data_IF_769104135654
#
_entry.id   IF_769104135654
#
_cell.length_a   1.000
_cell.length_b   1.000
_cell.length_c   1.000
_cell.angle_alpha   90.00
_cell.angle_beta   90.00
_cell.angle_gamma   90.00
#
_symmetry.space_group_name_H-M   'P 1'
#
loop_
_entity.id
_entity.type
_entity.pdbx_description
1 polymer ?
#
# COMPACT_ATOMS: atom_id res chain seq x y z
N UNK A 1 0.66 50.06 7.13
CA UNK A 1 -0.54 49.91 6.41
C UNK A 1 0.19 48.25 5.68
N UNK A 2 -1.29 47.25 6.55
CA UNK A 2 -1.32 45.95 5.68
C UNK A 2 -1.67 45.80 4.96
N UNK A 3 -1.28 45.86 3.76
CA UNK A 3 -1.72 45.43 2.28
C UNK A 3 -2.40 43.55 2.69
N UNK A 4 -3.70 43.20 2.13
CA UNK A 4 -4.61 42.12 2.34
C UNK A 4 -3.99 41.79 1.33
N UNK A 5 -2.86 40.35 1.40
CA UNK A 5 -2.39 39.29 0.75
C UNK A 5 -3.74 39.26 -0.25
N UNK A 6 -3.52 39.55 -1.60
CA UNK A 6 -4.21 38.72 -2.65
C UNK A 6 -3.63 37.50 -3.00
N UNK A 7 -4.79 36.32 -2.92
CA UNK A 7 -4.03 35.17 -2.91
C UNK A 7 -3.48 35.12 -4.90
N UNK A 8 -2.37 34.74 -4.77
CA UNK A 8 -1.27 34.28 -5.93
C UNK A 8 -2.12 33.12 -6.62
N UNK A 9 -2.58 33.19 -7.53
CA UNK A 9 -3.60 32.16 -8.21
C UNK A 9 -2.46 30.88 -8.68
N UNK A 10 -1.19 31.29 -9.04
CA UNK A 10 0.18 29.96 -9.09
C UNK A 10 -0.28 29.68 -7.74
N UNK A 11 -0.37 30.03 -6.63
CA UNK A 11 -0.06 29.34 -5.31
C UNK A 11 -0.92 28.75 -4.92
N UNK A 12 -2.28 29.08 -4.89
CA UNK A 12 -3.32 28.80 -4.89
C UNK A 12 -3.48 27.03 -5.92
N UNK A 13 -3.56 27.48 -7.18
CA UNK A 13 -3.46 26.50 -8.12
C UNK A 13 -2.31 24.76 -7.50
N UNK A 14 -1.03 25.86 -7.14
CA UNK A 14 -0.34 24.49 -6.40
C UNK A 14 -1.08 24.04 -5.48
N UNK A 15 -1.50 24.36 -4.66
CA UNK A 15 -2.24 24.04 -3.10
C UNK A 15 -3.08 23.14 -3.45
N UNK A 16 -4.21 23.22 -4.42
CA UNK A 16 -5.07 22.42 -5.43
C UNK A 16 -4.71 21.40 -5.38
N UNK A 17 -3.78 21.37 -6.85
CA UNK A 17 -2.84 20.29 -7.75
C UNK A 17 -1.98 19.02 -6.51
N UNK A 18 -1.61 20.23 -5.26
CA UNK A 18 -1.18 19.26 -4.11
C UNK A 18 -3.01 18.42 -3.38
N UNK A 19 -3.34 19.26 -3.36
CA UNK A 19 -4.27 18.30 -2.07
C UNK A 19 -5.37 17.70 -3.01
N UNK A 20 -5.27 17.64 -4.18
CA UNK A 20 -6.60 17.07 -5.59
C UNK A 20 -5.70 16.16 -6.38
N UNK A 21 -4.57 16.35 -6.74
CA UNK A 21 -3.73 15.34 -8.26
C UNK A 21 -3.86 14.00 -7.59
N UNK A 22 -2.91 13.71 -6.41
CA UNK A 22 -2.66 12.46 -6.32
C UNK A 22 -4.19 11.64 -6.54
N UNK A 23 -5.24 12.21 -5.57
CA UNK A 23 -6.65 11.27 -5.20
C UNK A 23 -7.27 11.66 -6.82
N UNK A 24 -7.66 12.77 -7.20
CA UNK A 24 -8.09 12.57 -8.51
C UNK A 24 -7.67 11.70 -9.57
N UNK A 25 -6.42 11.43 -10.05
CA UNK A 25 -5.55 10.51 -10.67
C UNK A 25 -5.99 9.07 -10.74
N UNK A 26 -5.77 8.60 -9.07
CA UNK A 26 -6.02 7.50 -8.37
C UNK A 26 -7.65 7.15 -8.63
N UNK A 27 -8.61 7.93 -7.82
CA UNK A 27 -9.65 7.77 -8.69
C UNK A 27 -10.21 7.66 -10.07
N UNK A 28 -9.91 8.45 -10.71
CA UNK A 28 -9.94 8.06 -12.62
C UNK A 28 -9.24 6.65 -12.26
N UNK A 29 -8.02 6.27 -12.37
CA UNK A 29 -7.59 4.67 -12.48
C UNK A 29 -8.90 4.02 -11.49
N UNK A 30 -8.81 4.28 -10.28
CA UNK A 30 -10.18 2.84 -10.11
C UNK A 30 -11.01 3.16 -10.71
N UNK A 31 -11.80 3.70 -11.47
CA UNK A 31 -13.10 4.30 -11.95
C UNK A 31 -12.83 3.63 -13.71
N UNK A 32 -11.70 3.67 -14.17
CA UNK A 32 -11.59 2.67 -15.14
C UNK A 32 -11.32 1.38 -15.04
N UNK A 33 -10.88 1.12 -14.12
CA UNK A 33 -10.96 -0.41 -13.82
C UNK A 33 -12.33 -1.31 -13.42
N UNK A 34 -12.96 -0.15 -12.62
CA UNK A 34 -14.48 -0.92 -12.22
C UNK A 34 -15.14 -0.97 -13.41
N UNK A 35 -15.15 0.20 -14.50
CA UNK A 35 -15.88 0.47 -15.57
C UNK A 35 -15.84 -0.90 -16.26
N UNK A 36 -14.25 -1.39 -16.50
CA UNK A 36 -14.07 -2.21 -17.61
C UNK A 36 -14.17 -3.38 -17.09
N UNK A 37 -14.41 -3.91 -15.63
CA UNK A 37 -14.29 -4.83 -15.02
C UNK A 37 -16.09 -5.00 -14.95
N UNK A 38 -17.13 -4.22 -14.71
CA UNK A 38 -18.21 -4.42 -15.07
C UNK A 38 -19.02 -4.56 -16.64
N UNK A 39 -18.23 -4.33 -17.46
CA UNK A 39 -18.85 -4.61 -18.81
C UNK A 39 -17.74 -5.50 -19.18
N UNK A 40 -16.88 -6.61 -18.99
CA UNK A 40 -16.11 -7.43 -19.36
C UNK A 40 -17.40 -8.35 -18.35
N UNK A 41 -17.94 -8.46 -16.95
CA UNK A 41 -18.85 -9.04 -16.33
C UNK A 41 -20.37 -8.94 -16.89
N UNK A 42 -20.81 -8.45 -17.69
CA UNK A 42 -21.62 -7.87 -18.05
C UNK A 42 -22.48 -7.84 -17.31
N UNK A 43 -22.36 -7.05 -16.30
CA UNK A 43 -23.13 -6.32 -15.09
C UNK A 43 -23.29 -5.24 -15.40
N UNK A 44 -24.82 -5.40 -14.46
CA UNK A 44 -25.55 -3.66 -13.81
C UNK A 44 -24.68 -2.68 -13.41
N UNK A 45 -24.71 -1.62 -13.61
CA UNK A 45 -24.00 -0.51 -13.59
C UNK A 45 -24.34 -0.12 -11.77
N UNK A 46 -25.49 -0.73 -11.12
CA UNK A 46 -25.82 -0.80 -10.16
C UNK A 46 -24.83 -0.61 -9.31
N UNK A 47 -24.19 -0.29 -7.85
CA UNK A 47 -23.20 -0.45 -7.22
C UNK A 47 -21.56 0.52 -7.73
N UNK A 48 -21.84 0.79 -9.11
CA UNK A 48 -20.22 1.05 -9.35
C UNK A 48 -19.62 2.40 -8.53
N UNK A 49 -20.42 3.13 -7.76
CA UNK A 49 -20.08 4.58 -6.87
C UNK A 49 -19.17 3.57 -5.54
N UNK A 50 -20.62 2.59 -5.01
CA UNK A 50 -19.78 1.79 -4.24
C UNK A 50 -18.19 1.05 -3.72
N UNK A 51 -18.27 0.52 -5.04
CA UNK A 51 -17.18 -0.20 -5.89
C UNK A 51 -16.09 0.66 -5.60
N UNK A 52 -15.64 1.78 -6.44
CA UNK A 52 -14.77 2.76 -6.72
C UNK A 52 -14.31 3.17 -5.00
N UNK A 53 -15.25 3.96 -4.32
CA UNK A 53 -15.65 4.21 -2.98
C UNK A 53 -14.78 3.13 -2.22
N UNK A 54 -14.87 2.00 -2.24
CA UNK A 54 -14.32 0.98 -1.52
C UNK A 54 -12.78 0.47 -2.01
N UNK A 55 -12.69 0.55 -3.51
CA UNK A 55 -11.46 0.49 -3.67
C UNK A 55 -10.38 1.78 -3.11
N UNK A 56 -11.25 2.78 -2.99
CA UNK A 56 -10.20 3.96 -2.60
C UNK A 56 -9.90 3.65 -1.37
N UNK A 57 -10.83 3.36 -0.34
CA UNK A 57 -10.48 2.79 1.29
C UNK A 57 -9.01 1.58 0.70
N UNK A 58 -9.62 1.06 0.06
CA UNK A 58 -9.01 -0.23 0.05
C UNK A 58 -6.97 0.13 -0.34
N UNK A 59 -7.23 0.88 -1.41
CA UNK A 59 -5.69 1.87 -1.74
C UNK A 59 -4.80 2.08 -0.38
N UNK A 60 -5.41 2.78 0.52
CA UNK A 60 -5.33 3.39 1.65
C UNK A 60 -4.82 2.25 2.85
N UNK A 61 -5.42 1.13 3.11
CA UNK A 61 -5.31 -0.31 3.69
C UNK A 61 -6.43 -0.13 5.30
N UNK A 62 -7.67 0.79 4.24
CA UNK A 62 -8.35 0.57 4.81
C UNK A 62 -8.93 -0.92 4.88
N UNK A 63 -9.25 -1.72 6.75
CA UNK A 63 -10.06 -2.81 6.49
C UNK A 63 -11.13 -3.08 5.95
N UNK A 64 -11.64 -3.84 4.61
CA UNK A 64 -13.13 -4.22 4.11
C UNK A 64 -13.50 -5.34 4.58
N UNK A 65 -14.44 -4.96 5.49
CA UNK A 65 -15.20 -6.96 5.48
C UNK A 65 -15.99 -7.02 4.63
N UNK A 66 -16.52 -8.24 4.13
CA UNK A 66 -16.81 -8.76 3.50
C UNK A 66 -17.44 -9.96 3.61
N UNK A 67 -18.93 -10.25 3.92
CA UNK A 67 -19.68 -11.25 4.38
C UNK A 67 -19.19 -11.61 5.87
N UNK A 68 -18.66 -10.80 6.76
CA UNK A 68 -18.29 -10.61 8.11
C UNK A 68 -16.99 -11.35 8.29
N UNK A 69 -16.23 -11.32 6.95
CA UNK A 69 -14.94 -11.59 7.38
C UNK A 69 -13.94 -10.48 6.72
N UNK A 70 -12.83 -10.20 7.77
CA UNK A 70 -12.41 -9.21 7.09
C UNK A 70 -11.21 -9.90 6.15
N UNK A 71 -10.43 -8.85 5.04
CA UNK A 71 -9.18 -9.15 4.43
C UNK A 71 -8.24 -8.37 5.00
N UNK A 72 -7.62 -9.22 5.96
CA UNK A 72 -6.28 -9.67 6.88
C UNK A 72 -5.28 -8.76 6.10
N UNK A 73 -4.83 -8.87 4.75
CA UNK A 73 -3.55 -8.54 4.13
C UNK A 73 -4.65 -8.18 3.00
N UNK A 74 -4.29 -6.32 2.70
CA UNK A 74 -4.41 -6.05 1.39
C UNK A 74 -3.31 -5.16 0.44
N UNK A 75 -3.36 -5.27 -0.78
CA UNK A 75 -2.22 -5.72 -1.95
C UNK A 75 -1.70 -4.07 -1.80
N UNK A 76 -0.40 -3.93 -1.31
CA UNK A 76 0.88 -3.31 -0.82
C UNK A 76 0.91 -2.14 -1.95
N UNK A 77 0.89 -2.60 -3.42
CA UNK A 77 1.42 -1.40 -4.15
C UNK A 77 0.71 -0.63 -4.48
N UNK A 78 -0.96 -0.73 -4.71
CA UNK A 78 -1.64 0.86 -4.66
C UNK A 78 -1.49 1.67 -3.88
N UNK A 79 -1.03 1.68 -2.78
CA UNK A 79 -0.55 2.27 -1.59
C UNK A 79 0.70 2.90 -1.79
N UNK A 80 1.55 1.90 -2.27
CA UNK A 80 2.93 2.49 -2.50
C UNK A 80 3.12 3.63 -3.70
N UNK A 81 2.21 3.33 -4.73
CA UNK A 81 2.20 4.10 -5.74
C UNK A 81 1.16 5.43 -5.29
N UNK A 82 0.57 5.44 -4.15
CA UNK A 82 0.09 6.30 -3.48
C UNK A 82 0.67 7.78 -3.04
N UNK A 83 2.09 6.67 -2.10
CA UNK A 83 2.83 7.51 -1.28
C UNK A 83 3.58 8.32 -2.23
N UNK A 84 4.12 7.27 -3.46
CA UNK A 84 4.88 7.97 -4.60
C UNK A 84 4.72 9.47 -5.48
N UNK A 85 3.46 9.04 -5.66
CA UNK A 85 2.51 9.83 -6.11
C UNK A 85 2.47 11.41 -5.54
N UNK A 86 1.69 11.44 -3.83
CA UNK A 86 2.02 12.41 -2.95
C UNK A 86 3.42 13.08 -2.84
N UNK A 87 4.16 12.16 -2.93
CA UNK A 87 5.47 12.57 -2.24
C UNK A 87 6.45 13.64 -3.56
N UNK A 88 5.76 13.27 -5.02
CA UNK A 88 6.13 13.53 -6.14
C UNK A 88 4.90 15.04 -6.22
N UNK A 89 4.46 15.10 -5.91
CA UNK A 89 3.30 16.05 -5.64
C UNK A 89 3.89 17.10 -5.11
N UNK A 90 4.03 16.69 -3.74
CA UNK A 90 4.59 17.36 -2.91
C UNK A 90 5.61 18.15 -2.84
N UNK A 91 7.14 17.70 -3.75
CA UNK A 91 8.44 17.59 -3.97
C UNK A 91 8.13 18.86 -5.29
N UNK A 92 7.18 18.44 -5.99
CA UNK A 92 7.62 19.18 -7.11
C UNK A 92 6.82 20.85 -7.03
N UNK A 93 5.93 21.29 -5.84
CA UNK A 93 5.01 22.33 -5.47
C UNK A 93 6.32 23.00 -4.61
N UNK A 94 7.23 22.15 -4.32
CA UNK A 94 8.50 23.25 -3.40
C UNK A 94 9.54 23.30 -3.99
N UNK A 95 10.18 24.71 -3.87
CA UNK A 95 11.75 24.88 -4.11
C UNK A 95 12.70 24.73 -2.79
N UNK A 96 13.73 24.50 -2.91
CA UNK A 96 15.06 24.32 -1.59
C UNK A 96 14.62 25.43 -0.72
N UNK A 97 14.39 26.62 -1.84
CA UNK A 97 14.31 27.97 -0.68
C UNK A 97 12.95 28.42 -0.30
N UNK A 98 12.22 27.31 -0.54
CA UNK A 98 10.67 27.80 -0.12
C UNK A 98 10.29 28.19 1.72
N UNK A 99 9.64 28.99 2.02
CA UNK A 99 9.55 29.43 3.28
C UNK A 99 8.33 28.67 4.34
N UNK A 100 8.85 28.58 5.49
CA UNK A 100 7.95 27.08 6.21
C UNK A 100 6.74 27.90 6.23
N UNK A 101 6.32 28.75 6.56
CA UNK A 101 4.84 28.91 5.83
C UNK A 101 4.38 27.92 4.91
N UNK A 102 5.02 28.40 3.84
CA UNK A 102 4.18 27.80 2.48
C UNK A 102 4.35 26.65 2.58
N UNK A 103 5.47 25.67 3.15
CA UNK A 103 5.64 23.98 3.49
C UNK A 103 4.40 23.85 4.31
N UNK A 104 3.79 24.22 5.64
CA UNK A 104 3.06 24.13 6.19
C UNK A 104 1.81 23.88 5.55
N UNK A 105 1.16 24.90 4.99
CA UNK A 105 0.13 24.99 3.73
C UNK A 105 -0.09 23.73 2.82
N UNK A 106 1.69 23.59 2.07
CA UNK A 106 1.14 22.08 0.84
C UNK A 106 1.27 21.19 2.06
N UNK A 107 1.37 21.06 3.29
CA UNK A 107 1.35 19.76 3.98
C UNK A 107 -0.43 19.50 4.27
N UNK A 108 -0.82 20.67 5.01
CA UNK A 108 -2.35 20.90 5.22
C UNK A 108 -3.26 20.74 3.61
N UNK A 109 -2.03 21.27 2.46
CA UNK A 109 -3.14 21.12 1.58
C UNK A 109 -3.40 19.51 1.00
N UNK A 110 -1.92 18.80 1.03
CA UNK A 110 -1.81 17.41 0.54
C UNK A 110 -2.91 16.54 1.48
N UNK A 111 -2.92 16.60 2.98
CA UNK A 111 -3.92 15.84 3.91
C UNK A 111 -5.15 16.20 3.76
N UNK A 112 -5.97 17.31 3.86
CA UNK A 112 -6.86 18.13 3.76
C UNK A 112 -7.88 17.31 2.25
N UNK A 113 -7.92 17.36 1.24
CA UNK A 113 -7.95 16.69 0.11
C UNK A 113 -7.98 15.64 -0.05
N UNK A 114 -7.55 14.58 0.31
CA UNK A 114 -7.98 13.27 0.47
C UNK A 114 -8.80 12.89 1.74
N UNK A 115 -8.53 13.50 2.69
CA UNK A 115 -9.68 13.32 3.78
C UNK A 115 -10.96 13.92 3.00
N UNK A 116 -10.93 14.92 2.41
CA UNK A 116 -12.53 14.96 1.90
C UNK A 116 -12.36 14.01 1.38
N UNK A 117 -11.98 13.70 0.49
CA UNK A 117 -12.60 11.97 -0.73
C UNK A 117 -12.51 10.84 0.18
N UNK A 118 -11.69 10.75 1.36
CA UNK A 118 -12.41 9.84 2.00
C UNK A 118 -13.99 9.75 2.34
N UNK A 119 -14.15 11.47 3.10
CA UNK A 119 -15.58 11.42 3.94
C UNK A 119 -16.30 11.19 2.51
N UNK A 120 -16.46 11.72 1.94
CA UNK A 120 -17.52 11.37 0.28
C UNK A 120 -17.45 9.67 -0.13
N UNK A 121 -16.24 9.10 0.40
CA UNK A 121 -16.31 7.55 -0.13
C UNK A 121 -16.78 6.57 0.62
N UNK A 122 -16.89 7.43 2.23
CA UNK A 122 -17.41 6.74 3.17
C UNK A 122 -19.55 6.83 2.95
N UNK A 123 -19.29 8.15 2.90
CA UNK A 123 -20.55 8.86 3.08
C UNK A 123 -21.63 7.80 1.73
N UNK A 124 -20.94 7.69 0.12
CA UNK A 124 -21.52 6.68 -0.98
C UNK A 124 -21.37 5.29 -0.20
N UNK A 125 -20.56 4.81 0.58
CA UNK A 125 -20.55 3.29 1.05
C UNK A 125 -21.58 3.50 2.17
N UNK A 126 -21.87 4.39 2.82
CA UNK A 126 -23.31 3.93 3.43
C UNK A 126 -24.22 4.24 3.15
N UNK A 127 -24.72 5.07 2.12
CA UNK A 127 -25.67 5.16 1.32
C UNK A 127 -25.95 3.72 0.57
N UNK A 128 -24.94 2.94 -0.53
CA UNK A 128 -24.96 1.93 -0.98
C UNK A 128 -25.17 0.83 -0.20
N UNK A 129 -24.44 0.83 1.28
CA UNK A 129 -25.03 -0.15 2.51
C UNK A 129 -25.96 -0.33 2.69
N UNK A 130 -27.07 0.60 2.34
CA UNK A 130 -28.75 0.39 2.86
C UNK A 130 -29.00 -0.24 1.87
N UNK A 131 -28.60 -0.44 0.01
CA UNK A 131 -29.53 -1.05 -0.82
C UNK A 131 -29.01 -2.43 -0.66
N UNK A 132 -27.69 -2.59 -0.58
CA UNK A 132 -26.47 -3.87 -0.69
C UNK A 132 -26.36 -4.21 0.69
N UNK A 133 -27.17 -5.03 1.32
CA UNK A 133 -27.12 -5.44 2.75
C UNK A 133 -25.85 -6.93 2.81
N UNK A 134 -25.18 -6.61 1.89
CA UNK A 134 -23.95 -7.46 2.45
C UNK A 134 -22.31 -6.71 2.04
N UNK A 135 -22.48 -4.93 2.11
CA UNK A 135 -21.50 -4.44 2.44
C UNK A 135 -21.54 -3.97 4.10
N UNK A 136 -20.49 -3.83 4.61
CA UNK A 136 -20.35 -3.48 6.12
C UNK A 136 -19.38 -1.74 5.91
N UNK A 137 -20.39 -1.05 6.79
CA UNK A 137 -19.71 0.09 6.52
C UNK A 137 -18.96 0.26 7.42
N UNK A 138 -17.20 0.72 6.51
CA UNK A 138 -15.63 0.61 7.67
C UNK A 138 -15.97 1.79 8.61
N UNK A 139 -15.26 1.47 9.77
CA UNK A 139 -15.32 2.57 10.90
C UNK A 139 -14.37 3.66 10.36
N UNK A 140 -15.10 4.62 10.26
CA UNK A 140 -14.73 5.86 10.06
C UNK A 140 -13.18 6.61 10.12
N UNK A 141 -13.26 6.68 11.90
CA UNK A 141 -11.85 6.99 12.26
C UNK A 141 -11.15 5.94 11.50
N UNK A 142 -11.12 4.87 11.85
CA UNK A 142 -9.98 4.13 11.18
C UNK A 142 -9.73 4.19 10.01
N UNK A 143 -10.71 5.27 8.69
CA UNK A 143 -10.26 4.85 7.59
C UNK A 143 -10.32 6.22 7.20
N UNK A 144 -9.79 7.44 7.97
CA UNK A 144 -9.49 8.87 8.18
C UNK A 144 -8.28 8.05 8.61
N UNK A 145 -7.91 7.73 9.53
CA UNK A 145 -6.43 7.35 10.25
C UNK A 145 -5.54 6.99 9.25
N UNK A 146 -6.36 5.75 8.63
CA UNK A 146 -5.26 5.20 7.03
C UNK A 146 -4.88 6.35 6.31
N UNK A 147 -6.07 7.48 5.96
CA UNK A 147 -5.85 7.85 4.66
C UNK A 147 -4.68 8.81 5.19
N UNK A 148 -4.83 9.26 5.67
CA UNK A 148 -4.02 10.38 6.91
C UNK A 148 -2.53 9.72 6.86
N UNK A 149 -2.39 8.61 7.69
CA UNK A 149 -1.25 7.91 7.54
C UNK A 149 -0.72 8.17 6.18
N UNK A 150 -1.36 7.20 5.36
CA UNK A 150 -0.44 6.98 4.00
C UNK A 150 -0.02 8.26 3.49
N UNK A 151 -1.24 9.95 3.30
CA UNK A 151 -0.73 10.84 2.32
C UNK A 151 0.50 12.08 3.74
N UNK A 152 0.82 11.70 4.72
CA UNK A 152 1.27 12.19 5.56
C UNK A 152 2.75 11.36 5.27
N UNK A 153 2.69 10.24 5.48
CA UNK A 153 4.19 9.66 4.92
C UNK A 153 4.68 10.36 3.46
N UNK A 154 3.32 10.04 2.32
CA UNK A 154 3.84 10.70 1.40
C UNK A 154 4.54 12.23 1.39
N UNK A 155 3.58 13.15 1.94
CA UNK A 155 4.27 14.55 1.73
C UNK A 155 5.64 14.57 2.93
N UNK A 156 5.70 14.08 4.04
CA UNK A 156 6.99 14.16 4.88
C UNK A 156 8.40 13.57 3.27
N UNK A 157 8.03 12.45 3.01
CA UNK A 157 8.97 11.97 2.09
C UNK A 157 9.13 13.27 0.97
N UNK A 158 8.19 14.11 0.14
CA UNK A 158 8.20 14.81 -0.63
C UNK A 158 9.19 16.22 -0.14
N UNK A 159 8.55 16.87 0.92
CA UNK A 159 9.01 17.74 1.90
C UNK A 159 10.51 17.25 2.25
N UNK A 160 11.08 16.23 2.72
CA UNK A 160 12.39 15.85 3.20
C UNK A 160 13.35 15.65 1.74
N UNK A 161 13.10 15.11 0.62
CA UNK A 161 13.29 14.66 -0.40
C UNK A 161 13.93 16.48 -1.13
N UNK A 162 13.06 17.35 -1.40
CA UNK A 162 12.98 18.66 -1.72
C UNK A 162 13.60 19.92 -0.50
N UNK A 163 13.58 19.91 0.26
CA UNK A 163 14.03 21.01 1.30
C UNK A 163 14.98 20.21 2.59
N UNK A 164 15.44 18.69 2.57
CA UNK A 164 16.15 18.12 3.33
C UNK A 164 17.48 18.50 4.09
N UNK A 165 18.29 18.84 2.85
CA UNK A 165 19.69 19.56 2.72
C UNK A 165 19.81 21.08 3.67
N UNK A 166 18.73 21.58 3.19
CA UNK A 166 18.49 23.45 4.11
C UNK A 166 18.06 22.78 5.66
N UNK A 167 17.62 21.32 5.63
CA UNK A 167 16.91 21.31 7.25
C UNK A 167 18.41 20.93 7.84
N UNK A 168 18.81 20.24 7.01
CA UNK A 168 20.26 20.01 7.77
C UNK A 168 21.44 21.13 8.15
N UNK A 169 21.35 21.80 7.35
CA UNK A 169 22.17 23.10 7.30
C UNK A 169 21.35 24.30 8.47
N UNK A 170 19.85 24.29 8.85
CA UNK A 170 19.61 24.75 9.42
C UNK A 170 19.83 24.40 10.78
N UNK A 171 19.84 23.15 11.09
CA UNK A 171 19.51 22.43 12.30
C UNK A 171 21.00 22.17 12.66
N UNK A 172 22.01 22.29 11.83
CA UNK A 172 23.47 22.41 11.95
C UNK A 172 24.03 20.60 12.21
N UNK A 173 23.38 19.82 11.29
CA UNK A 173 23.90 18.57 11.38
C UNK A 173 24.92 18.30 10.48
N UNK A 174 26.18 17.01 11.05
CA UNK A 174 27.38 17.29 10.80
C UNK A 174 27.09 16.40 8.98
N UNK A 175 27.72 16.20 7.85
CA UNK A 175 27.80 15.54 6.97
C UNK A 175 26.81 14.03 7.06
N UNK A 176 27.64 13.26 8.32
CA UNK A 176 27.53 11.77 8.09
C UNK A 176 26.14 11.01 7.54
N UNK A 177 25.29 12.22 9.00
CA UNK A 177 23.88 11.46 8.80
C UNK A 177 22.95 11.61 7.02
N UNK A 178 23.26 12.28 6.39
CA UNK A 178 22.77 11.98 4.84
C UNK A 178 23.62 10.65 4.08
N UNK A 179 25.12 11.00 4.30
CA UNK A 179 25.51 9.47 3.64
C UNK A 179 24.97 8.24 4.93
N UNK A 180 24.93 8.25 5.63
CA UNK A 180 24.57 7.44 6.35
C UNK A 180 22.99 7.29 6.16
N UNK A 181 22.19 7.86 5.61
CA UNK A 181 21.02 7.80 5.11
C UNK A 181 20.69 7.11 4.26
N UNK A 182 21.58 7.84 2.87
CA UNK A 182 22.04 7.51 1.31
C UNK A 182 22.46 5.98 1.88
N UNK A 183 23.22 5.13 2.62
CA UNK A 183 23.66 4.05 2.50
C UNK A 183 22.77 3.08 2.91
N UNK A 184 21.56 3.30 3.76
CA UNK A 184 20.40 2.86 4.93
C UNK A 184 19.69 2.55 3.59
N UNK A 185 19.16 3.71 2.71
CA UNK A 185 18.26 3.44 1.57
C UNK A 185 18.54 2.69 0.41
N UNK A 186 19.84 2.70 0.13
CA UNK A 186 20.90 1.57 -0.81
C UNK A 186 20.91 0.16 0.05
N UNK A 187 20.99 -0.07 1.10
CA UNK A 187 20.47 -1.14 1.87
C UNK A 187 19.62 -1.83 1.69
N UNK A 188 18.29 -0.91 2.00
CA UNK A 188 17.31 -1.30 1.83
C UNK A 188 16.78 -1.67 0.14
N UNK A 189 17.12 -1.15 -0.65
CA UNK A 189 16.72 -0.95 -1.82
C UNK A 189 17.46 -2.38 -2.46
N UNK A 190 18.42 -2.84 -2.10
CA UNK A 190 19.42 -3.85 -2.39
C UNK A 190 18.81 -5.25 -1.87
N UNK A 191 18.68 -4.88 -1.05
CA UNK A 191 17.46 -6.26 0.29
C UNK A 191 16.46 -6.64 -0.29
N UNK A 192 15.58 -5.12 -0.70
CA UNK A 192 14.36 -5.14 -1.95
C UNK A 192 14.37 -6.40 -2.86
N UNK A 193 15.42 -5.61 -4.23
CA UNK A 193 15.81 -6.11 -4.89
C UNK A 193 15.83 -7.59 -4.90
N UNK A 194 17.13 -7.86 -3.76
CA UNK A 194 17.67 -9.57 -3.77
C UNK A 194 16.25 -10.24 -3.73
N UNK A 195 15.76 -9.94 -2.71
CA UNK A 195 14.22 -10.82 -2.48
C UNK A 195 13.23 -11.05 -3.17
N UNK A 196 13.30 -9.87 -4.24
CA UNK A 196 12.37 -9.67 -5.84
C UNK A 196 12.96 -10.69 -6.69
N UNK A 197 14.64 -10.90 -6.70
CA UNK A 197 14.96 -11.67 -7.37
C UNK A 197 14.61 -13.27 -7.00
N UNK A 198 14.75 -13.18 -5.46
CA UNK A 198 14.63 -14.64 -5.06
C UNK A 198 13.16 -15.07 -5.29
N UNK A 199 11.97 -13.92 -4.89
CA UNK A 199 10.86 -14.26 -5.10
C UNK A 199 10.41 -15.16 -6.82
N UNK A 200 11.16 -14.00 -7.82
CA UNK A 200 10.65 -14.52 -9.23
C UNK A 200 11.31 -15.52 -9.45
N UNK A 201 12.86 -16.04 -8.81
CA UNK A 201 13.08 -17.18 -9.41
C UNK A 201 12.75 -18.53 -8.43
N UNK A 202 11.84 -18.37 -7.43
CA UNK A 202 11.32 -19.19 -6.81
C UNK A 202 9.59 -19.36 -7.72
N UNK A 203 9.45 -18.30 -8.25
CA UNK A 203 8.48 -18.63 -9.34
C UNK A 203 8.68 -19.31 -10.53
N UNK A 204 9.70 -19.25 -10.86
CA UNK A 204 10.09 -20.23 -12.29
C UNK A 204 10.22 -21.33 -11.71
N UNK A 205 10.93 -22.04 -10.46
CA UNK A 205 10.59 -23.26 -10.14
C UNK A 205 9.82 -24.36 -10.00
N UNK A 206 8.85 -23.07 -9.16
CA UNK A 206 7.38 -23.62 -8.76
C UNK A 206 6.50 -23.36 -10.10
N UNK A 207 6.76 -23.24 -11.39
CA UNK A 207 6.18 -23.10 -12.25
C UNK A 207 5.02 -24.03 -12.97
N UNK A 208 4.97 -24.86 -12.52
CA UNK A 208 3.92 -26.11 -12.10
C UNK A 208 2.91 -25.99 -11.04
N UNK A 209 3.41 -25.57 -9.90
CA UNK A 209 1.77 -24.90 -8.88
C UNK A 209 1.37 -23.71 -9.37
N UNK A 210 2.24 -22.85 -9.85
CA UNK A 210 1.35 -21.48 -10.72
C UNK A 210 0.85 -21.88 -11.81
N UNK A 211 0.95 -22.79 -12.56
CA UNK A 211 0.14 -23.27 -13.48
C UNK A 211 -1.36 -24.04 -13.26
N UNK A 212 -1.16 -24.24 -12.15
CA UNK A 212 -2.63 -25.11 -11.00
C UNK A 212 -3.10 -24.24 -10.82
N UNK A 213 -3.05 -23.02 -9.82
CA UNK A 213 -3.27 -22.14 -9.32
C UNK A 213 -4.22 -20.91 -10.40
N UNK A 214 -3.47 -20.87 -11.68
CA UNK A 214 -4.40 -20.45 -12.92
C UNK A 214 -5.13 -21.60 -13.68
N UNK A 215 -5.20 -22.49 -13.70
CA UNK A 215 -6.48 -23.32 -13.74
C UNK A 215 -8.18 -23.33 -13.32
N UNK A 216 -7.92 -22.59 -11.68
CA UNK A 216 -9.20 -21.97 -11.48
C UNK A 216 -10.05 -21.25 -12.30
N UNK A 217 -9.45 -20.49 -13.01
CA UNK A 217 -10.32 -19.87 -14.35
C UNK A 217 -9.53 -20.22 -15.68
N UNK A 218 -10.75 -20.77 -15.88
CA UNK A 218 -10.40 -21.53 -17.68
C UNK A 218 -10.25 -20.19 -18.48
N UNK A 219 -10.81 -19.17 -18.13
CA UNK A 219 -11.20 -17.92 -19.30
C UNK A 219 -10.10 -17.28 -19.35
N UNK A 220 -9.35 -15.91 -20.29
CA UNK A 220 -8.58 -15.58 -20.37
C UNK A 220 -8.56 -14.28 -19.65
N UNK A 221 -9.88 -13.67 -19.18
CA UNK A 221 -10.25 -12.42 -18.63
C UNK A 221 -9.85 -12.77 -17.23
N UNK A 222 -10.09 -14.00 -16.77
CA UNK A 222 -9.88 -14.62 -15.38
C UNK A 222 -8.37 -14.34 -14.88
N UNK A 223 -7.85 -14.87 -16.16
CA UNK A 223 -6.15 -15.80 -16.14
C UNK A 223 -5.51 -14.08 -15.87
N UNK A 224 -5.77 -12.84 -16.81
CA UNK A 224 -5.54 -11.94 -16.47
C UNK A 224 -5.32 -10.91 -15.36
N UNK A 225 -7.15 -11.04 -14.18
CA UNK A 225 -7.34 -10.56 -13.41
C UNK A 225 -6.17 -11.19 -12.38
N UNK A 226 -5.98 -12.81 -12.21
CA UNK A 226 -5.26 -13.22 -11.33
C UNK A 226 -4.07 -12.83 -11.46
N UNK A 227 -3.21 -12.68 -12.85
CA UNK A 227 -1.96 -11.69 -12.80
C UNK A 227 -1.94 -10.55 -12.34
N UNK A 228 -2.86 -9.65 -12.53
CA UNK A 228 -3.05 -8.27 -12.23
C UNK A 228 -2.88 -8.29 -10.97
N UNK A 229 -3.82 -9.10 -9.94
CA UNK A 229 -3.16 -9.31 -8.72
C UNK A 229 -1.99 -9.89 -7.76
N UNK A 230 -1.38 -11.05 -8.66
CA UNK A 230 -0.46 -10.95 -8.16
C UNK A 230 0.60 -9.82 -8.13
N UNK A 231 0.73 -8.72 -9.37
CA UNK A 231 1.37 -7.79 -9.62
C UNK A 231 1.16 -6.76 -8.30
N UNK A 232 -0.70 -6.64 -7.80
CA UNK A 232 -0.70 -5.55 -6.64
C UNK A 232 -0.18 -6.09 -5.58
N UNK A 233 0.13 -7.64 -5.34
CA UNK A 233 0.26 -8.27 -4.13
C UNK A 233 2.21 -8.78 -4.04
N UNK A 234 2.89 -8.10 -5.27
CA UNK A 234 4.43 -8.48 -5.31
C UNK A 234 4.92 -8.00 -4.01
N UNK A 235 4.86 -6.63 -3.88
CA UNK A 235 5.17 -5.62 -2.56
C UNK A 235 5.25 -6.59 -1.04
N UNK A 236 4.14 -7.37 -1.01
CA UNK A 236 3.35 -7.91 0.10
C UNK A 236 4.57 -9.50 0.10
N UNK A 237 4.55 -10.11 -0.95
CA UNK A 237 5.39 -11.44 -1.05
C UNK A 237 6.96 -10.47 -1.16
N UNK A 238 7.96 -10.10 -1.63
CA UNK A 238 9.26 -9.23 -1.33
C UNK A 238 9.14 -9.18 0.09
N UNK A 239 8.19 -8.06 0.70
CA UNK A 239 8.15 -7.80 1.94
C UNK A 239 8.58 -8.76 3.04
N UNK A 240 7.67 -9.82 2.84
CA UNK A 240 7.43 -11.66 3.21
C UNK A 240 9.24 -12.14 3.16
N UNK A 241 9.91 -12.17 1.80
CA UNK A 241 10.89 -12.87 1.83
C UNK A 241 12.06 -11.83 2.34
N UNK A 242 12.22 -10.51 2.33
CA UNK A 242 13.64 -9.34 3.25
C UNK A 242 12.87 -10.05 4.63
N UNK A 243 11.99 -9.51 5.24
CA UNK A 243 11.72 -10.08 6.60
C UNK A 243 12.60 -11.84 7.21
N UNK A 244 12.33 -12.30 5.95
CA UNK A 244 13.12 -13.79 6.32
C UNK A 244 14.43 -13.77 6.33
N UNK A 245 14.83 -13.09 5.46
CA UNK A 245 16.27 -12.77 5.24
C UNK A 245 17.39 -12.13 6.30
N UNK A 246 16.71 -11.20 7.11
CA UNK A 246 17.21 -10.38 8.45
C UNK A 246 16.93 -11.60 9.04
N UNK A 247 16.33 -12.79 9.40
CA UNK A 247 15.82 -13.33 10.64
C UNK A 247 15.10 -13.30 11.06
N UNK A 248 14.07 -12.46 10.56
CA UNK A 248 12.61 -12.42 10.99
C UNK A 248 11.52 -12.99 11.01
N UNK A 249 9.90 -12.69 11.28
CA UNK A 249 9.31 -14.00 11.08
C UNK A 249 8.25 -13.11 9.62
N UNK A 250 7.62 -13.31 9.07
CA UNK A 250 6.80 -13.01 8.31
C UNK A 250 5.01 -13.91 8.34
N UNK A 251 4.39 -13.30 8.89
CA UNK A 251 2.84 -13.51 8.16
C UNK A 251 2.32 -13.72 7.38
N UNK A 252 1.54 -14.68 7.35
CA UNK A 252 0.14 -14.54 6.35
C UNK A 252 -0.96 -15.31 7.06
N UNK A 253 -1.63 -14.23 6.93
CA UNK A 253 -3.22 -14.93 8.09
C UNK A 253 -2.53 -15.60 9.22
N UNK A 254 -2.86 -16.59 9.49
CA UNK A 254 -2.80 -17.12 10.81
C UNK A 254 -1.24 -17.92 10.52
N UNK A 255 -0.57 -18.28 9.58
CA UNK A 255 0.41 -18.80 9.21
C UNK A 255 1.86 -17.97 9.00
N UNK A 256 2.70 -18.62 9.81
CA UNK A 256 4.33 -17.72 10.68
C UNK A 256 5.62 -18.76 9.48
N UNK A 257 6.10 -17.69 9.11
CA UNK A 257 7.45 -18.17 8.67
C UNK A 257 8.57 -17.53 8.98
N UNK A 258 9.58 -18.19 9.40
CA UNK A 258 10.92 -17.90 9.83
C UNK A 258 12.04 -18.61 9.39
N UNK A 259 12.89 -18.02 9.06
CA UNK A 259 14.07 -19.12 8.31
C UNK A 259 14.92 -20.07 9.42
N UNK A 260 13.89 -20.23 10.38
CA UNK A 260 14.20 -21.35 11.38
C UNK A 260 13.25 -21.98 11.03
N UNK A 261 11.84 -21.76 11.14
CA UNK A 261 11.02 -22.80 11.32
C UNK A 261 9.71 -22.13 10.37
N UNK A 262 8.92 -22.73 10.32
CA UNK A 262 7.44 -22.80 9.54
C UNK A 262 6.56 -23.34 10.63
N UNK A 263 5.83 -22.45 11.15
CA UNK A 263 4.10 -23.10 11.50
C UNK A 263 2.82 -22.50 10.77
N UNK A 264 2.35 -23.35 10.16
CA UNK A 264 1.69 -23.43 9.52
C UNK A 264 0.17 -22.62 10.36
N UNK A 265 -0.80 -21.76 9.70
CA UNK A 265 -1.60 -21.39 10.65
C UNK A 265 -3.03 -22.77 11.24
N UNK A 266 -3.07 -21.98 12.10
CA UNK A 266 -4.11 -23.13 13.63
C UNK A 266 -3.99 -24.63 13.30
N UNK A 267 -2.27 -25.27 13.82
CA UNK A 267 -2.23 -25.88 14.89
C UNK A 267 -2.74 -25.38 16.13
N UNK A 268 -4.35 -25.46 17.05
CA UNK A 268 -4.62 -25.27 18.34
C UNK A 268 -3.58 -26.49 19.39
N UNK A 269 -2.57 -26.15 19.73
CA UNK A 269 -1.08 -26.62 20.36
C UNK A 269 -2.05 -27.04 21.72
N UNK A 270 -2.82 -27.99 21.65
CA UNK A 270 -2.96 -28.39 23.29
C UNK A 270 -1.91 -28.65 24.10
N UNK A 271 -1.93 -28.23 25.75
CA UNK A 271 -1.28 -28.20 26.47
C UNK A 271 -0.66 -29.43 26.45
N UNK A 272 -0.11 -29.99 25.75
CA UNK A 272 0.85 -31.49 26.49
C UNK A 272 1.94 -31.84 25.63
N UNK A 273 1.86 -30.78 24.82
CA UNK A 273 3.30 -31.15 23.95
C UNK A 273 4.40 -30.13 24.40
N UNK A 274 5.50 -30.75 25.46
CA UNK A 274 6.49 -29.88 26.16
C UNK A 274 7.63 -31.44 25.59
N UNK A 275 7.96 -31.52 24.49
CA UNK A 275 9.74 -31.59 24.03
C UNK A 275 9.84 -32.14 22.56
N UNK A 276 11.12 -31.39 21.93
CA UNK A 276 11.61 -31.46 21.01
C UNK A 276 12.59 -32.26 21.26
N UNK A 277 13.87 -32.45 20.16
CA UNK A 277 13.96 -32.84 18.89
C UNK A 277 14.30 -34.06 17.87
N UNK A 278 15.22 -33.49 17.21
CA UNK A 278 15.01 -33.18 15.39
C UNK A 278 14.89 -34.40 14.75
N UNK A 279 14.80 -34.13 13.57
CA UNK A 279 15.34 -34.75 12.06
C UNK A 279 16.33 -35.63 11.97
N UNK A 280 15.78 -36.82 10.84
CA UNK A 280 16.71 -37.29 9.85
C UNK A 280 16.06 -37.27 8.04
N UNK A 281 16.57 -36.45 7.40
CA UNK A 281 16.52 -36.88 6.06
C UNK A 281 17.57 -38.11 5.68
N UNK A 282 16.80 -39.42 4.39
CA UNK A 282 17.38 -39.94 3.51
C UNK A 282 18.06 -41.10 3.87
N UNK A 283 17.94 -42.37 3.30
CA UNK A 283 18.17 -43.64 2.32
C UNK A 283 19.78 -43.70 2.70
N UNK A 284 20.59 -45.06 2.17
CA UNK A 284 19.26 -46.28 1.77
C UNK A 284 19.91 -47.50 2.65
N UNK A 285 20.04 -48.61 2.30
CA UNK A 285 20.29 -50.52 2.20
C UNK A 285 20.51 -51.71 3.22
N UNK A 286 20.67 -52.76 2.24
CA UNK A 286 20.79 -53.79 3.29
C UNK A 286 20.08 -54.45 4.80
N UNK A 287 19.43 -55.26 5.05
CA UNK A 287 19.23 -56.53 4.30
C UNK A 287 17.47 -56.68 4.39
#
# INVERSE_FOLDING_TARGET
MNQPSRANPAQARALLTVAFGPSAVALVIIAAIVLVQLVIANSDMTGTFGAVASMWLGTHLVPISIGGRVIEVLPLLPTAAMVWGVARTVASALAPTTSWYVIRWVIASALAGPLLMTAISLAIIHDASTVLTQLQSPNALRAFGCVLGVHAVGAVIGVVTRVGRRIALVLQLPSWPMDAARGAVAGVLALFGLSGAVTAGSLVVHWATMDQLYSVTNDFVGQLSLTLLAILYAPNVILGSCALAVGSSAHVGTATFSAFAVFGGSCRRYPFWRRSPPRRWGRPGSR
#
